data_IF_837810583070
#
_entry.id   IF_837810583070
#
_cell.length_a   1.000
_cell.length_b   1.000
_cell.length_c   1.000
_cell.angle_alpha   90.00
_cell.angle_beta   90.00
_cell.angle_gamma   90.00
#
_symmetry.space_group_name_H-M   'P 1'
#
loop_
_entity.id
_entity.type
_entity.pdbx_description
1 polymer ?
#
# COMPACT_ATOMS: atom_id res chain seq x y z
N UNK A 1 -7.47 20.12 -19.83
CA UNK A 1 -7.64 19.63 -18.35
C UNK A 1 -6.57 18.45 -18.07
N UNK A 2 -4.67 18.58 -17.61
CA UNK A 2 -5.06 17.40 -17.15
C UNK A 2 -5.50 17.10 -15.74
N UNK A 3 -6.33 15.89 -15.98
CA UNK A 3 -6.56 14.97 -14.87
C UNK A 3 -4.96 14.54 -14.55
N UNK A 4 -4.91 15.33 -12.95
CA UNK A 4 -3.92 15.24 -11.88
C UNK A 4 -4.73 14.32 -10.97
N UNK A 5 -4.60 12.84 -11.21
CA UNK A 5 -4.86 11.87 -10.61
C UNK A 5 -3.61 11.84 -9.47
N UNK A 6 -3.54 12.21 -8.53
CA UNK A 6 -2.80 12.13 -7.49
C UNK A 6 -2.98 12.15 -6.10
N UNK A 7 -2.07 10.71 -5.63
CA UNK A 7 -2.19 10.05 -4.43
C UNK A 7 -3.08 11.29 -3.19
N UNK A 8 -3.75 10.41 -2.56
CA UNK A 8 -4.62 11.71 -1.27
C UNK A 8 -3.31 11.62 0.13
N UNK A 9 -2.46 10.69 -0.09
CA UNK A 9 -1.61 10.82 1.13
C UNK A 9 -0.37 11.55 0.86
N UNK A 10 0.46 11.96 -0.24
CA UNK A 10 1.70 12.44 -0.74
C UNK A 10 1.07 13.49 -1.58
N UNK A 11 0.57 13.55 -2.69
CA UNK A 11 0.28 14.62 -3.29
C UNK A 11 0.69 14.58 -5.18
N UNK A 12 1.42 13.75 -4.78
CA UNK A 12 2.42 13.09 -6.59
C UNK A 12 1.15 12.33 -7.07
N UNK A 13 1.92 12.90 -8.68
CA UNK A 13 0.65 12.14 -9.45
C UNK A 13 0.58 10.34 -9.57
N UNK A 14 -0.04 9.80 -9.90
CA UNK A 14 -0.28 8.47 -10.15
C UNK A 14 -0.19 7.90 -11.91
N UNK A 15 0.73 7.19 -11.57
CA UNK A 15 0.75 6.94 -13.31
C UNK A 15 0.34 5.47 -13.09
N UNK A 16 0.54 4.45 -12.45
CA UNK A 16 -0.14 3.54 -13.00
C UNK A 16 -1.29 3.02 -11.53
N UNK A 17 -2.62 3.49 -12.21
CA UNK A 17 -3.79 3.73 -10.90
C UNK A 17 -4.48 2.22 -10.67
N UNK A 18 -3.64 1.54 -9.78
CA UNK A 18 -4.28 0.63 -8.66
C UNK A 18 -4.90 0.83 -7.57
N UNK A 19 -6.14 0.69 -7.53
CA UNK A 19 -6.84 1.13 -6.19
C UNK A 19 -6.69 -0.21 -5.37
N UNK A 20 -6.42 0.87 -3.69
CA UNK A 20 -6.06 0.13 -2.69
C UNK A 20 -6.78 -0.98 -2.22
N UNK A 21 -7.85 -1.75 -3.21
CA UNK A 21 -8.39 -2.65 -3.30
C UNK A 21 -7.73 -3.94 -3.41
N UNK A 22 -7.32 -3.42 -4.75
CA UNK A 22 -6.26 -3.98 -5.94
C UNK A 22 -5.09 -4.82 -5.23
N UNK A 23 -4.21 -3.41 -4.36
CA UNK A 23 -3.04 -4.28 -3.62
C UNK A 23 -3.23 -4.28 -2.89
N UNK A 24 -4.26 -4.50 -1.67
CA UNK A 24 -4.77 -5.22 -0.37
C UNK A 24 -4.97 -6.60 -0.98
N UNK A 25 -5.61 -7.29 -1.96
CA UNK A 25 -6.07 -8.13 -2.51
C UNK A 25 -4.31 -9.39 -2.54
N UNK A 26 -3.79 -7.81 -3.62
CA UNK A 26 -1.97 -8.80 -4.04
C UNK A 26 -1.07 -8.65 -2.42
N UNK A 27 -1.63 -8.30 -1.82
CA UNK A 27 -1.11 -8.60 -0.53
C UNK A 27 -1.56 -9.50 0.73
N UNK A 28 -2.32 -10.16 0.40
CA UNK A 28 -3.73 -11.16 0.66
C UNK A 28 -2.93 -12.35 0.36
N UNK A 29 -2.77 -12.32 -1.56
CA UNK A 29 -2.03 -13.67 -1.90
C UNK A 29 -0.83 -14.05 -1.32
N UNK A 30 0.34 -12.70 -1.46
CA UNK A 30 1.24 -12.85 -0.78
C UNK A 30 1.48 -13.66 0.44
N UNK A 31 1.32 -12.85 1.54
CA UNK A 31 0.53 -13.38 2.77
C UNK A 31 0.04 -15.14 2.85
N UNK A 32 -0.55 -15.61 1.57
CA UNK A 32 -1.24 -16.80 1.85
C UNK A 32 0.17 -17.43 1.28
N UNK A 33 0.71 -17.48 0.36
CA UNK A 33 2.04 -18.01 -0.39
C UNK A 33 2.89 -18.20 0.69
N UNK A 34 3.05 -16.97 2.23
CA UNK A 34 4.47 -17.36 2.99
C UNK A 34 3.61 -17.95 3.67
N UNK A 35 2.53 -18.62 3.97
CA UNK A 35 2.03 -19.60 4.89
C UNK A 35 1.67 -18.65 5.92
N UNK A 36 1.24 -17.60 6.09
CA UNK A 36 1.27 -16.55 7.36
C UNK A 36 0.21 -16.91 8.34
N UNK A 37 0.02 -17.12 9.50
CA UNK A 37 -0.98 -17.28 10.24
C UNK A 37 -2.36 -16.40 9.97
N UNK A 38 -3.72 -17.37 9.70
CA UNK A 38 -4.74 -16.38 9.26
C UNK A 38 -4.95 -15.41 10.46
N UNK A 39 -5.10 -15.45 11.19
CA UNK A 39 -5.17 -14.48 12.25
C UNK A 39 -4.28 -12.99 12.56
N UNK A 40 -2.88 -13.36 11.96
CA UNK A 40 -1.97 -12.30 11.18
C UNK A 40 -2.60 -11.98 9.66
N UNK A 41 -3.20 -12.25 9.04
CA UNK A 41 -3.64 -12.03 7.83
C UNK A 41 -4.41 -11.02 7.80
N UNK A 42 -5.85 -11.24 8.76
CA UNK A 42 -7.01 -11.32 9.23
C UNK A 42 -6.97 -9.55 9.91
N UNK A 43 -5.97 -9.09 10.49
CA UNK A 43 -5.15 -8.09 10.98
C UNK A 43 -4.02 -7.19 10.19
N UNK A 44 -3.75 -7.56 9.21
CA UNK A 44 -2.97 -7.17 8.29
C UNK A 44 -4.28 -6.42 7.42
N UNK A 45 -5.32 -7.22 6.88
CA UNK A 45 -6.26 -6.53 5.96
C UNK A 45 -7.03 -5.76 6.59
N UNK A 46 -7.62 -5.79 7.86
CA UNK A 46 -8.27 -4.89 8.55
C UNK A 46 -7.38 -3.30 9.19
N UNK A 47 -6.14 -3.44 9.03
CA UNK A 47 -5.64 -2.26 9.32
C UNK A 47 -5.35 -1.38 7.62
N UNK A 48 -4.85 -2.32 6.71
CA UNK A 48 -5.37 -1.98 5.31
C UNK A 48 -6.57 -0.72 5.08
N UNK A 49 -7.60 -1.81 5.13
CA UNK A 49 -8.87 -1.53 4.89
C UNK A 49 -9.24 -0.06 5.79
N UNK A 50 -8.80 -0.08 6.91
CA UNK A 50 -8.99 0.87 7.81
C UNK A 50 -8.20 2.67 7.28
N UNK A 51 -6.97 1.64 7.15
CA UNK A 51 -6.24 3.36 6.61
C UNK A 51 -6.49 3.69 5.24
N UNK A 52 -7.11 3.49 4.17
CA UNK A 52 -7.08 3.99 2.74
C UNK A 52 -9.04 4.36 2.64
N UNK A 53 -8.94 5.10 2.77
CA UNK A 53 -10.38 6.34 2.73
C UNK A 53 -10.74 6.00 1.38
N UNK A 54 -12.06 5.88 0.72
CA UNK A 54 -12.75 5.89 -0.64
C UNK A 54 -13.22 6.80 -1.17
N UNK A 55 -13.08 8.02 -0.50
CA UNK A 55 -13.35 9.50 -0.71
C UNK A 55 -11.10 9.81 -1.83
N UNK A 56 -11.91 10.16 -2.69
CA UNK A 56 -10.92 10.73 -3.38
C UNK A 56 -12.02 11.66 -4.53
N UNK A 57 -11.10 12.85 -5.09
CA UNK A 57 -11.23 13.95 -6.42
C UNK A 57 -10.34 12.71 -7.85
N UNK A 58 -9.92 11.62 -7.41
CA UNK A 58 -9.35 11.27 -8.63
C UNK A 58 -10.57 10.77 -9.66
N UNK A 59 -10.07 10.53 -10.77
CA UNK A 59 -11.17 9.81 -11.71
C UNK A 59 -10.66 8.89 -12.40
N UNK A 60 -9.56 8.38 -12.33
CA UNK A 60 -8.28 7.38 -12.90
C UNK A 60 -9.20 5.83 -12.69
N UNK A 61 -9.85 5.05 -13.62
CA UNK A 61 -10.17 3.42 -12.46
C UNK A 61 -9.17 2.97 -12.31
N UNK A 62 -9.03 1.73 -11.52
CA UNK A 62 -8.35 1.04 -11.55
C UNK A 62 -8.47 0.39 -12.59
N UNK A 63 -6.69 0.23 -13.12
CA UNK A 63 -6.58 -0.63 -14.42
C UNK A 63 -6.73 -2.18 -14.16
N UNK A 64 -6.61 -2.61 -12.69
CA UNK A 64 -6.79 -4.16 -12.78
C UNK A 64 -8.37 -4.54 -12.64
N UNK A 65 -9.14 -3.93 -12.35
CA UNK A 65 -10.65 -4.03 -11.36
C UNK A 65 -12.28 -3.42 -12.60
N UNK A 66 -11.13 -2.32 -12.90
CA UNK A 66 -11.78 -0.94 -13.22
C UNK A 66 -13.19 -0.66 -12.91
N UNK A 67 -13.39 -0.48 -11.11
CA UNK A 67 -14.49 -0.66 -10.99
C UNK A 67 -14.25 0.67 -9.79
N UNK A 68 -13.09 0.49 -9.21
CA UNK A 68 -13.06 1.41 -8.37
C UNK A 68 -11.97 2.85 -8.37
N UNK A 69 -11.91 3.95 -8.43
CA UNK A 69 -11.39 5.11 -8.51
C UNK A 69 -10.27 4.52 -7.58
N UNK A 70 -8.67 5.36 -8.27
CA UNK A 70 -7.77 4.99 -7.74
C UNK A 70 -7.73 6.26 -6.42
N UNK A 71 -7.27 6.18 -5.20
CA UNK A 71 -6.72 6.93 -4.29
C UNK A 71 -5.41 7.29 -3.76
N UNK A 72 -4.88 6.04 -3.57
CA UNK A 72 -3.32 6.12 -2.80
C UNK A 72 -2.08 5.82 -4.55
N UNK A 73 -1.09 5.89 -4.19
CA UNK A 73 0.17 5.49 -5.22
C UNK A 73 0.39 4.41 -4.41
N UNK A 74 1.31 3.40 -5.42
CA UNK A 74 2.20 2.44 -5.05
C UNK A 74 2.94 2.67 -3.47
N UNK A 75 3.53 3.42 -3.47
CA UNK A 75 4.57 3.94 -2.39
C UNK A 75 4.15 4.43 -1.21
N UNK A 76 3.04 5.21 -1.37
CA UNK A 76 2.60 4.83 -0.43
C UNK A 76 1.33 4.02 0.31
N UNK A 77 1.25 3.38 -0.83
CA UNK A 77 0.56 2.17 -0.02
C UNK A 77 1.51 1.19 0.45
N UNK A 78 2.43 0.93 -0.02
CA UNK A 78 3.67 0.04 0.47
C UNK A 78 4.26 0.63 1.85
N UNK A 79 4.42 1.84 1.65
CA UNK A 79 4.83 2.34 3.45
C UNK A 79 3.90 2.29 4.26
N UNK A 80 2.77 2.27 4.02
CA UNK A 80 1.88 1.35 5.26
C UNK A 80 1.66 0.23 5.89
N UNK A 81 2.08 -0.81 4.37
CA UNK A 81 1.63 -2.37 4.81
C UNK A 81 3.10 -2.38 5.55
N UNK A 82 4.79 -2.10 5.29
CA UNK A 82 5.73 -1.76 6.05
C UNK A 82 5.74 -1.34 7.23
N UNK A 83 5.12 -0.44 7.46
CA UNK A 83 4.42 0.17 9.05
C UNK A 83 4.15 -1.34 9.90
N UNK A 84 2.76 -1.52 9.30
CA UNK A 84 1.94 -2.63 9.60
C UNK A 84 2.88 -3.92 10.19
N UNK A 85 3.71 -4.31 9.06
CA UNK A 85 4.93 -5.58 8.85
C UNK A 85 5.75 -5.18 9.93
N UNK A 86 6.57 -4.32 10.51
CA UNK A 86 7.24 -3.48 11.65
C UNK A 86 6.53 -3.86 12.42
N UNK A 87 5.42 -3.37 13.30
CA UNK A 87 4.63 -3.71 13.93
C UNK A 87 4.64 -5.24 14.56
N UNK A 88 4.38 -5.64 13.55
CA UNK A 88 4.03 -7.07 14.12
C UNK A 88 5.39 -7.99 14.32
N UNK A 89 6.68 -7.35 13.92
CA UNK A 89 8.04 -7.82 13.90
C UNK A 89 8.03 -9.08 12.49
N UNK A 90 7.54 -8.72 11.91
CA UNK A 90 8.03 -9.36 10.52
C UNK A 90 9.51 -9.45 10.04
N UNK A 91 10.27 -10.73 9.74
CA UNK A 91 11.82 -10.61 9.68
C UNK A 91 11.94 -9.80 8.49
N UNK A 92 12.88 -9.11 8.05
CA UNK A 92 13.49 -8.48 7.26
C UNK A 92 13.40 -8.93 5.59
N UNK A 93 13.76 -9.86 5.84
CA UNK A 93 13.45 -11.25 4.49
C UNK A 93 12.31 -11.40 3.69
N UNK A 94 10.84 -11.44 4.84
CA UNK A 94 9.61 -11.43 4.15
C UNK A 94 9.40 -9.93 4.19
N UNK A 95 9.75 -8.86 4.30
CA UNK A 95 9.28 -7.75 4.24
C UNK A 95 10.12 -6.93 2.85
N UNK A 96 11.28 -7.78 2.68
CA UNK A 96 12.29 -7.30 1.55
C UNK A 96 11.47 -8.63 0.50
N UNK A 97 10.71 -9.07 0.36
CA UNK A 97 9.81 -10.11 -1.03
C UNK A 97 8.46 -9.34 -0.76
N UNK A 98 7.92 -8.52 -0.03
CA UNK A 98 7.11 -7.75 0.05
C UNK A 98 7.35 -6.92 -1.37
N UNK A 99 8.30 -6.49 -1.83
CA UNK A 99 8.67 -4.88 -2.20
C UNK A 99 8.72 -3.90 -1.57
N UNK A 100 8.77 -4.00 -0.71
CA UNK A 100 8.55 -3.03 0.30
C UNK A 100 10.31 -1.87 0.31
N UNK A 101 11.33 -2.46 -0.03
CA UNK A 101 12.87 -2.10 0.23
C UNK A 101 12.89 -0.87 -0.49
N UNK A 102 12.53 -0.17 -1.66
CA UNK A 102 12.66 1.19 -2.03
C UNK A 102 11.91 2.38 -1.17
N UNK A 103 10.82 2.26 -0.57
CA UNK A 103 10.38 2.62 0.94
C UNK A 103 10.70 2.95 1.54
N UNK A 104 11.66 1.67 2.24
CA UNK A 104 11.89 1.96 4.03
C UNK A 104 13.33 2.87 3.46
N UNK A 105 14.53 3.03 2.36
CA UNK A 105 15.34 3.33 2.48
C UNK A 105 15.37 5.37 2.56
N UNK A 106 14.13 5.55 1.50
CA UNK A 106 14.05 7.30 1.83
C UNK A 106 12.87 7.42 3.39
N UNK A 107 12.26 6.98 3.38
CA UNK A 107 11.14 7.37 4.79
C UNK A 107 12.11 6.89 5.75
N UNK A 108 12.91 6.35 6.30
CA UNK A 108 14.09 6.13 7.23
C UNK A 108 15.18 7.34 7.23
N UNK A 109 15.41 7.22 6.14
CA UNK A 109 16.75 8.84 6.06
C UNK A 109 15.98 9.66 6.00
N UNK A 110 14.71 10.56 6.20
CA UNK A 110 13.96 11.61 6.34
C UNK A 110 13.13 11.49 7.58
N UNK A 111 13.11 10.55 8.48
CA UNK A 111 12.73 10.26 9.80
C UNK A 111 13.76 10.64 10.69
N UNK A 112 15.59 10.60 10.14
CA UNK A 112 16.71 10.70 11.20
C UNK A 112 17.39 12.00 10.66
N UNK A 113 16.54 13.14 9.52
CA UNK A 113 16.65 14.49 9.29
C UNK A 113 15.99 14.97 10.00
N UNK A 114 15.16 15.08 10.73
CA UNK A 114 13.94 15.43 11.69
C UNK A 114 14.45 14.97 13.07
#
# INVERSE_FOLDING_TARGET
MFNQNSCVVCGHSIADPICSRCYTNQTMILLHDLRIDPMIKEYINNKLKNHFSTETINDAECISCRSDVTTVCHYCFSAVLLRILLELNFPEDLVNIMGCKPVYEEIYLQEQRS
#
